data_IF_102840831818
#
_entry.id   IF_102840831818
#
_cell.length_a   1.000
_cell.length_b   1.000
_cell.length_c   1.000
_cell.angle_alpha   90.00
_cell.angle_beta   90.00
_cell.angle_gamma   90.00
#
_symmetry.space_group_name_H-M   'P 1'
#
loop_
_entity.id
_entity.type
_entity.pdbx_description
1 polymer ?
#
# COMPACT_ATOMS: atom_id res chain seq x y z
N UNK A 1 -9.02 16.05 -12.66
CA UNK A 1 -8.98 14.07 -12.67
C UNK A 1 -9.03 13.86 -11.22
N UNK A 2 -10.05 12.91 -10.32
CA UNK A 2 -9.93 12.70 -9.41
C UNK A 2 -9.03 12.06 -8.33
N UNK A 3 -8.81 12.15 -7.58
CA UNK A 3 -7.90 12.15 -6.83
C UNK A 3 -7.76 10.04 -6.54
N UNK A 4 -9.34 9.61 -6.44
CA UNK A 4 -9.32 8.34 -6.84
C UNK A 4 -8.87 7.89 -8.32
N UNK A 5 -9.29 8.62 -9.28
CA UNK A 5 -8.79 8.37 -10.95
C UNK A 5 -7.30 7.95 -10.64
N UNK A 6 -6.55 8.66 -10.09
CA UNK A 6 -5.11 8.24 -9.83
C UNK A 6 -4.73 7.38 -9.29
N UNK A 7 -5.67 7.61 -7.94
CA UNK A 7 -4.97 6.04 -7.72
C UNK A 7 -4.99 4.56 -8.57
N UNK A 8 -6.59 4.92 -8.79
CA UNK A 8 -6.67 3.57 -10.07
C UNK A 8 -5.93 3.47 -11.25
N UNK A 9 -5.22 4.63 -11.67
CA UNK A 9 -4.43 4.45 -12.22
C UNK A 9 -2.99 4.08 -12.11
N UNK A 10 -2.95 4.21 -10.90
CA UNK A 10 -1.62 3.91 -10.44
C UNK A 10 -1.49 2.75 -9.84
N UNK A 11 -2.46 2.17 -9.89
CA UNK A 11 -2.42 0.66 -9.21
C UNK A 11 -3.01 -0.43 -9.80
N UNK A 12 -3.18 -0.05 -11.32
CA UNK A 12 -3.76 -0.78 -12.70
C UNK A 12 -2.45 -0.55 -13.58
N UNK A 13 -1.76 0.67 -13.65
CA UNK A 13 -0.95 0.58 -14.75
C UNK A 13 0.61 0.83 -14.02
N UNK A 14 1.38 -0.60 -13.93
CA UNK A 14 2.99 -0.75 -13.75
C UNK A 14 3.46 0.16 -14.01
N UNK A 15 3.48 0.58 -15.35
CA UNK A 15 4.72 1.21 -16.33
C UNK A 15 4.65 2.91 -15.54
N UNK A 16 3.37 3.28 -15.05
CA UNK A 16 3.46 4.59 -14.40
C UNK A 16 4.01 4.23 -12.47
N UNK A 17 4.40 3.44 -12.27
CA UNK A 17 5.01 2.81 -10.81
C UNK A 17 6.71 2.96 -11.18
N UNK A 18 6.92 2.83 -12.55
CA UNK A 18 8.67 3.21 -13.05
C UNK A 18 8.87 4.52 -13.10
N UNK A 19 7.72 5.49 -13.07
CA UNK A 19 8.00 7.21 -13.32
C UNK A 19 8.18 8.06 -12.25
N UNK A 20 9.15 8.88 -12.73
CA UNK A 20 9.66 9.66 -11.44
C UNK A 20 8.58 10.63 -10.70
N UNK A 21 8.65 10.78 -9.47
CA UNK A 21 7.72 11.89 -8.60
C UNK A 21 7.18 12.90 -9.51
N UNK A 22 8.43 13.25 -10.31
CA UNK A 22 8.52 14.62 -11.10
C UNK A 22 7.29 14.36 -12.60
N UNK A 23 7.89 12.97 -12.98
CA UNK A 23 6.99 12.83 -14.48
C UNK A 23 5.69 12.58 -14.03
N UNK A 24 5.42 11.32 -12.61
CA UNK A 24 4.01 11.68 -12.17
C UNK A 24 2.97 12.88 -12.16
N UNK A 25 4.19 13.85 -11.37
CA UNK A 25 3.46 15.26 -10.88
C UNK A 25 2.70 16.12 -12.39
N UNK A 26 3.60 15.93 -13.44
CA UNK A 26 3.33 16.50 -14.31
C UNK A 26 2.19 15.70 -15.56
N UNK A 27 1.92 14.56 -15.04
CA UNK A 27 1.10 13.62 -16.01
C UNK A 27 -0.59 13.75 -15.27
N UNK A 28 -0.24 14.20 -13.82
CA UNK A 28 -1.66 14.82 -12.99
C UNK A 28 -1.93 15.42 -12.30
N UNK A 29 -0.96 16.76 -12.31
CA UNK A 29 -0.97 18.17 -12.06
C UNK A 29 -2.10 18.72 -13.29
N UNK A 30 -3.27 18.59 -13.25
CA UNK A 30 -4.41 19.21 -14.18
C UNK A 30 -4.99 19.89 -12.93
N UNK A 31 -5.81 21.22 -13.52
CA UNK A 31 -6.48 22.53 -12.46
C UNK A 31 -7.58 21.74 -11.37
N UNK A 32 -7.52 20.63 -11.77
CA UNK A 32 -8.75 20.06 -10.80
C UNK A 32 -8.30 18.89 -9.86
N UNK A 33 -6.97 18.60 -9.85
CA UNK A 33 -6.87 17.16 -9.09
C UNK A 33 -5.87 18.44 -7.92
N UNK A 34 -5.90 18.52 -6.88
CA UNK A 34 -5.70 19.42 -5.77
C UNK A 34 -3.86 18.35 -5.49
N UNK A 35 -3.37 19.57 -5.96
CA UNK A 35 -1.23 19.49 -5.93
C UNK A 35 -0.75 18.84 -4.62
N UNK A 36 -1.22 19.31 -3.43
CA UNK A 36 -1.50 19.12 -2.39
C UNK A 36 -1.22 17.68 -1.75
N UNK A 37 -2.83 17.17 -2.05
CA UNK A 37 -2.85 16.08 -1.80
C UNK A 37 -2.27 14.81 -3.05
N UNK A 38 -2.07 14.94 -4.22
CA UNK A 38 -1.16 14.42 -5.29
C UNK A 38 0.10 14.34 -4.60
N UNK A 39 0.59 14.99 -3.99
CA UNK A 39 1.84 15.31 -3.86
C UNK A 39 2.05 14.51 -2.27
N UNK A 40 1.22 14.48 -1.60
CA UNK A 40 1.25 13.80 -0.24
C UNK A 40 0.88 11.96 -0.29
N UNK A 41 0.48 12.39 -1.49
CA UNK A 41 -0.05 10.80 -2.25
C UNK A 41 1.56 10.05 -2.44
N UNK A 42 2.19 10.51 -3.98
CA UNK A 42 3.28 10.58 -4.19
C UNK A 42 4.64 9.89 -3.28
N UNK A 43 4.50 11.28 -2.15
CA UNK A 43 5.18 10.76 -0.79
C UNK A 43 5.11 9.68 -0.15
N UNK A 44 3.97 8.90 -0.62
CA UNK A 44 3.55 7.85 0.74
C UNK A 44 3.21 8.18 1.86
N UNK A 45 3.07 10.07 2.28
CA UNK A 45 2.70 10.26 3.42
C UNK A 45 0.67 10.13 3.93
N UNK A 46 0.70 9.10 4.79
CA UNK A 46 -0.16 8.43 5.28
C UNK A 46 -1.12 9.98 6.09
N UNK A 47 -0.21 10.39 7.17
CA UNK A 47 -0.65 11.32 7.80
C UNK A 47 -1.21 12.26 7.41
N UNK A 48 -0.31 13.18 6.59
CA UNK A 48 -0.74 14.39 5.48
C UNK A 48 -2.16 13.91 4.48
N UNK A 49 -1.80 12.98 4.05
CA UNK A 49 -3.17 12.24 3.45
C UNK A 49 -4.23 12.35 4.30
N UNK A 50 -4.40 11.63 5.20
CA UNK A 50 -5.98 11.74 6.06
C UNK A 50 -5.53 13.17 6.51
N UNK A 51 -5.18 13.79 6.81
CA UNK A 51 -5.15 15.40 7.18
C UNK A 51 -6.09 16.06 5.93
N UNK A 52 -5.77 15.73 4.82
CA UNK A 52 -5.83 16.49 3.57
C UNK A 52 -7.52 15.70 3.49
N UNK A 53 -7.90 14.71 3.13
CA UNK A 53 -9.09 13.67 3.02
C UNK A 53 -9.84 13.79 4.24
N UNK A 54 -9.55 14.48 5.17
CA UNK A 54 -10.53 14.49 6.30
C UNK A 54 -11.06 12.83 6.40
N UNK A 55 -10.49 11.95 6.48
CA UNK A 55 -10.81 10.32 6.60
C UNK A 55 -9.31 9.48 6.90
N UNK A 56 -9.85 8.87 7.61
CA UNK A 56 -8.38 7.92 8.34
C UNK A 56 -8.05 7.11 6.50
N UNK A 57 -6.52 7.47 6.61
CA UNK A 57 -5.37 6.31 5.50
C UNK A 57 -5.03 5.49 5.87
N UNK A 58 -4.67 4.08 5.52
CA UNK A 58 -4.19 2.99 5.99
C UNK A 58 -3.23 2.47 4.94
N UNK A 59 -1.58 2.34 5.36
CA UNK A 59 -1.15 2.03 4.42
C UNK A 59 -1.43 0.37 4.37
N UNK A 60 -1.42 -0.11 3.31
CA UNK A 60 -1.45 -1.97 3.29
C UNK A 60 -0.03 -1.99 2.98
N UNK A 61 0.12 -3.15 3.48
CA UNK A 61 1.48 -3.87 3.64
C UNK A 61 1.13 -5.29 3.07
N UNK A 62 1.35 -5.31 1.86
CA UNK A 62 1.77 -6.64 1.53
C UNK A 62 2.67 -7.46 2.07
N UNK A 63 2.62 -8.48 3.09
CA UNK A 63 3.48 -9.84 3.05
C UNK A 63 4.30 -10.25 1.58
N UNK A 64 4.89 -9.84 0.80
CA UNK A 64 6.13 -10.43 -0.07
C UNK A 64 6.05 -11.38 0.95
N UNK A 65 6.03 -13.07 0.60
CA UNK A 65 6.72 -13.85 0.91
C UNK A 65 7.67 -13.62 0.48
N UNK A 66 9.04 -13.21 1.18
CA UNK A 66 10.80 -13.08 0.29
C UNK A 66 10.85 -15.07 0.54
N UNK A 67 10.36 -14.89 -0.28
CA UNK A 67 11.65 -16.57 -0.66
C UNK A 67 12.42 -15.87 -0.27
N UNK A 68 13.04 -16.58 1.11
CA UNK A 68 14.55 -16.19 1.27
C UNK A 68 15.39 -16.91 0.14
N UNK A 69 16.27 -15.93 -0.21
CA UNK A 69 17.85 -16.67 -0.71
C UNK A 69 18.27 -17.89 -0.08
N UNK A 70 18.63 -19.14 -0.38
CA UNK A 70 18.85 -20.02 0.35
C UNK A 70 20.14 -19.69 0.93
N UNK A 71 20.58 -18.93 1.79
CA UNK A 71 21.74 -19.58 2.45
C UNK A 71 21.59 -20.31 3.48
N UNK A 72 22.25 -21.74 3.72
CA UNK A 72 22.31 -22.64 4.44
C UNK A 72 22.93 -21.91 6.41
N UNK A 73 22.75 -22.56 7.09
CA UNK A 73 23.09 -21.83 8.21
C UNK A 73 22.19 -21.80 9.20
N UNK A 74 21.71 -23.01 9.93
CA UNK A 74 21.19 -23.20 11.18
C UNK A 74 21.60 -22.67 12.43
N UNK A 75 20.50 -22.23 13.04
CA UNK A 75 20.58 -22.07 14.17
C UNK A 75 19.21 -21.88 15.53
N UNK A 76 19.30 -22.95 16.34
CA UNK A 76 18.00 -23.19 16.43
C UNK A 76 17.33 -22.01 17.95
N UNK A 77 15.97 -21.27 17.96
CA UNK A 77 15.38 -21.53 18.87
C UNK A 77 14.03 -20.94 18.78
N UNK A 78 12.84 -21.30 19.77
CA UNK A 78 11.80 -21.02 20.36
C UNK A 78 10.20 -20.56 19.57
N UNK A 79 9.77 -21.62 20.45
CA UNK A 79 8.32 -21.10 21.19
C UNK A 79 7.24 -20.88 20.04
N UNK A 80 6.23 -21.68 20.09
CA UNK A 80 4.83 -21.32 20.33
C UNK A 80 4.28 -20.56 19.86
N UNK A 81 3.36 -20.37 18.83
CA UNK A 81 2.03 -19.59 18.89
C UNK A 81 1.09 -20.84 18.39
N UNK A 82 0.17 -21.29 19.10
CA UNK A 82 -0.88 -21.90 18.57
C UNK A 82 -2.27 -21.24 18.06
N UNK A 83 -2.28 -20.53 17.03
CA UNK A 83 -3.59 -20.18 16.81
C UNK A 83 -4.63 -20.85 16.12
N UNK A 84 -5.48 -21.35 17.59
CA UNK A 84 -6.68 -21.73 17.23
C UNK A 84 -7.56 -21.06 16.96
N UNK A 85 -8.43 -20.65 15.79
CA UNK A 85 -9.46 -20.35 15.65
C UNK A 85 -10.01 -20.84 14.14
N UNK A 86 -11.05 -22.26 14.57
CA UNK A 86 -12.37 -22.39 15.02
C UNK A 86 -13.54 -22.50 14.07
N UNK A 87 -13.67 -22.95 13.64
CA UNK A 87 -15.65 -23.19 12.84
C UNK A 87 -16.34 -23.82 13.41
N UNK A 88 -17.43 -22.80 13.91
CA UNK A 88 -18.54 -22.92 14.76
C UNK A 88 -19.26 -24.54 14.02
N UNK A 89 -20.08 -25.09 15.28
CA UNK A 89 -20.28 -26.42 15.07
C UNK A 89 -22.13 -25.85 13.86
N UNK A 90 -22.52 -26.40 13.16
CA UNK A 90 -23.90 -26.15 12.35
C UNK A 90 -24.18 -28.09 12.27
N UNK A 91 -25.74 -28.18 13.46
CA UNK A 91 -26.17 -29.48 13.77
C UNK A 91 -26.81 -29.56 12.81
N UNK A 92 -27.24 -30.79 12.13
CA UNK A 92 -28.54 -31.82 11.51
C UNK A 92 -28.07 -32.77 11.25
#
# INVERSE_FOLDING_TARGET
MSLIHVIEQLGTNSALQQLSKVQLMDIFSDATTDSNQLEALLNGNVEKLSDLLQVPVYRCVTEHATEEEELPGNNECEKSIQQSVNLPQLLN
#
